data_IF_096605503214
#
_entry.id   IF_096605503214
#
_cell.length_a   1.000
_cell.length_b   1.000
_cell.length_c   1.000
_cell.angle_alpha   90.00
_cell.angle_beta   90.00
_cell.angle_gamma   90.00
#
_symmetry.space_group_name_H-M   'P 1'
#
loop_
_entity.id
_entity.type
_entity.pdbx_description
1 polymer ?
#
# COMPACT_ATOMS: atom_id res chain seq x y z
N UNK A 1 -2.19 20.23 2.94
CA UNK A 1 -2.82 18.54 2.79
C UNK A 1 -1.05 18.33 2.60
N UNK A 2 -0.81 17.21 3.40
CA UNK A 2 0.57 17.00 3.13
C UNK A 2 0.74 15.54 2.59
N UNK A 3 2.02 15.16 1.92
CA UNK A 3 2.35 14.31 0.75
C UNK A 3 1.47 12.67 1.38
N UNK A 4 1.60 12.50 2.72
CA UNK A 4 0.98 11.59 3.45
C UNK A 4 -0.32 11.34 3.32
N UNK A 5 -1.18 12.49 4.03
CA UNK A 5 -2.67 12.42 3.20
C UNK A 5 -2.78 12.51 2.28
N UNK A 6 -2.39 13.04 1.40
CA UNK A 6 -2.71 13.22 -0.09
C UNK A 6 -2.95 11.52 -0.81
N UNK A 7 -1.58 10.38 -0.86
CA UNK A 7 -0.97 9.72 -0.62
C UNK A 7 -2.55 8.44 -0.08
N UNK A 8 -2.89 8.49 1.44
CA UNK A 8 -3.82 8.32 1.65
C UNK A 8 -5.09 8.28 1.28
N UNK A 9 -5.65 9.11 0.61
CA UNK A 9 -6.59 9.70 0.01
C UNK A 9 -6.84 9.06 -1.39
N UNK A 10 -5.41 9.16 -2.00
CA UNK A 10 -5.06 8.32 -3.32
C UNK A 10 -5.53 6.99 -3.48
N UNK A 11 -5.00 6.18 -2.36
CA UNK A 11 -5.36 5.02 -1.67
C UNK A 11 -6.76 4.36 -1.69
N UNK A 12 -7.24 5.13 -0.82
CA UNK A 12 -8.80 5.15 -0.62
C UNK A 12 -9.21 5.09 -1.73
N UNK A 13 -9.06 6.08 -2.02
CA UNK A 13 -9.92 6.00 -3.98
C UNK A 13 -9.94 5.23 -5.07
N UNK A 14 -9.15 4.42 -4.95
CA UNK A 14 -8.44 3.40 -5.87
C UNK A 14 -8.46 2.31 -5.22
N UNK A 15 -8.43 1.80 -3.33
CA UNK A 15 -9.31 0.59 -3.40
C UNK A 15 -10.31 0.10 -3.57
N UNK A 16 -10.60 -1.63 -4.12
CA UNK A 16 -11.37 -2.61 -3.74
C UNK A 16 -11.80 -3.02 -2.30
N UNK A 17 -12.81 -3.69 -2.07
CA UNK A 17 -13.37 -4.00 -1.27
C UNK A 17 -12.14 -5.06 -0.41
N UNK A 18 -11.89 -5.77 -1.32
CA UNK A 18 -11.11 -7.15 -0.94
C UNK A 18 -9.42 -6.60 -0.87
N UNK A 19 -9.42 -4.94 -0.88
CA UNK A 19 -8.25 -4.66 -0.87
C UNK A 19 -7.14 -4.63 -1.84
N UNK A 20 -7.47 -4.74 -3.12
CA UNK A 20 -6.63 -4.96 -4.49
C UNK A 20 -6.86 -3.11 -4.68
N UNK A 21 -5.97 -2.77 -5.12
CA UNK A 21 -5.86 -1.41 -5.48
C UNK A 21 -5.69 -1.17 -7.30
N UNK A 22 -6.28 -0.17 -7.43
CA UNK A 22 -6.24 0.27 -8.90
C UNK A 22 -4.85 0.76 -9.36
N UNK A 23 -4.15 -0.26 -10.09
CA UNK A 23 -3.05 0.14 -10.92
C UNK A 23 -3.00 1.66 -12.06
N UNK A 24 -4.29 0.95 -12.82
CA UNK A 24 -4.11 2.06 -13.56
C UNK A 24 -4.40 3.19 -13.36
N UNK A 25 -5.71 3.66 -12.92
CA UNK A 25 -5.66 5.22 -12.00
C UNK A 25 -4.24 5.46 -11.74
N UNK A 26 -3.44 4.98 -11.07
CA UNK A 26 -2.37 5.24 -9.87
C UNK A 26 -1.22 5.85 -11.05
N UNK A 27 -1.31 5.20 -12.15
CA UNK A 27 -0.34 4.82 -13.02
C UNK A 27 -0.59 6.01 -13.93
N UNK A 28 -1.51 6.64 -14.35
CA UNK A 28 -2.12 7.66 -15.04
C UNK A 28 -1.83 8.40 -14.11
N UNK A 29 -2.13 8.78 -13.04
CA UNK A 29 -1.60 9.98 -11.71
C UNK A 29 -0.30 10.72 -11.62
N UNK A 30 0.27 9.39 -12.03
CA UNK A 30 2.18 9.66 -11.79
C UNK A 30 2.53 9.61 -13.37
N UNK A 31 1.89 9.72 -14.81
CA UNK A 31 1.99 10.18 -15.90
C UNK A 31 3.27 9.09 -16.41
N UNK A 32 3.08 7.51 -15.69
CA UNK A 32 3.69 6.09 -15.62
C UNK A 32 3.12 5.24 -16.40
N UNK A 33 3.61 4.22 -17.54
CA UNK A 33 3.33 3.32 -18.10
C UNK A 33 3.04 1.53 -16.92
N UNK A 34 2.14 1.17 -16.53
CA UNK A 34 1.60 0.10 -16.09
C UNK A 34 2.77 -1.40 -16.49
N UNK A 35 2.52 -0.95 -17.86
CA UNK A 35 3.34 -2.60 -19.25
C UNK A 35 5.00 -2.28 -19.10
N UNK A 36 5.43 -1.19 -18.10
CA UNK A 36 6.98 -0.86 -18.79
C UNK A 36 7.34 -1.28 -16.87
N UNK A 37 6.42 -0.94 -15.83
CA UNK A 37 6.97 -1.34 -14.32
C UNK A 37 6.47 -3.23 -13.94
N UNK A 38 5.75 -3.38 -15.45
CA UNK A 38 5.60 -5.01 -15.21
C UNK A 38 6.48 -6.07 -15.48
N UNK A 39 7.11 -5.40 -16.44
CA UNK A 39 8.56 -5.70 -17.44
C UNK A 39 9.61 -5.84 -17.03
N UNK A 40 9.28 -5.31 -15.85
CA UNK A 40 10.82 -5.08 -15.03
C UNK A 40 11.50 -6.35 -14.25
N UNK A 41 12.48 -6.64 -14.33
CA UNK A 41 12.98 -7.86 -13.54
C UNK A 41 12.67 -8.15 -12.39
N UNK A 42 13.09 -6.98 -11.45
CA UNK A 42 12.43 -6.73 -10.02
C UNK A 42 11.18 -7.33 -9.70
N UNK A 43 10.34 -6.27 -10.62
CA UNK A 43 8.68 -7.05 -10.29
C UNK A 43 8.58 -8.20 -10.37
N UNK A 44 8.68 -8.92 -11.81
CA UNK A 44 8.42 -10.63 -11.70
C UNK A 44 9.10 -11.38 -10.82
N UNK A 45 10.54 -10.93 -10.37
CA UNK A 45 11.00 -11.68 -9.20
C UNK A 45 9.98 -11.30 -7.80
N UNK A 46 9.15 -10.05 -7.81
CA UNK A 46 8.38 -9.86 -6.16
C UNK A 46 7.56 -10.46 -7.08
N UNK A 47 6.27 -10.70 -7.81
CA UNK A 47 5.26 -11.27 -8.32
C UNK A 47 5.38 -12.74 -7.79
N UNK A 48 6.68 -13.12 -8.63
CA UNK A 48 7.01 -14.98 -7.99
C UNK A 48 7.14 -15.50 -6.69
N UNK A 49 7.72 -14.52 -5.76
CA UNK A 49 7.57 -14.67 -4.64
C UNK A 49 6.49 -14.22 -4.07
N UNK A 50 5.58 -13.53 -4.19
CA UNK A 50 4.22 -13.45 -3.63
C UNK A 50 3.04 -15.00 -3.81
N UNK A 51 3.79 -15.29 -4.95
CA UNK A 51 2.73 -16.24 -5.61
C UNK A 51 3.04 -17.49 -4.58
N UNK A 52 4.78 -17.78 -4.52
CA UNK A 52 5.35 -18.48 -3.60
C UNK A 52 4.67 -18.54 -1.58
N UNK A 53 5.21 -17.07 -1.08
CA UNK A 53 4.28 -17.07 0.09
C UNK A 53 2.76 -16.84 0.36
N UNK A 54 2.08 -16.84 -1.00
CA UNK A 54 0.36 -16.75 -0.69
C UNK A 54 0.21 -17.33 -2.03
N UNK A 55 -0.15 -18.45 -1.83
CA UNK A 55 -0.33 -19.11 -3.32
C UNK A 55 -1.60 -18.90 -3.72
N UNK A 56 -2.65 -18.76 -3.01
CA UNK A 56 -4.25 -18.01 -3.64
C UNK A 56 -4.73 -16.72 -3.90
N UNK A 57 -3.25 -16.33 -4.17
CA UNK A 57 -3.81 -15.04 -4.85
C UNK A 57 -2.55 -14.84 -5.56
N UNK A 58 -3.26 -13.81 -6.34
CA UNK A 58 -2.78 -13.20 -8.05
C UNK A 58 -2.31 -11.85 -7.72
N UNK A 59 -0.57 -11.47 -8.06
CA UNK A 59 -0.24 -10.58 -7.62
C UNK A 59 -0.97 -9.28 -8.66
N UNK A 60 -1.65 -9.79 -9.69
CA UNK A 60 -2.94 -8.37 -10.08
C UNK A 60 -3.75 -8.98 -10.94
N UNK A 61 -4.81 -8.68 -10.79
CA UNK A 61 -6.51 -9.34 -11.66
C UNK A 61 -6.42 -8.00 -12.69
N UNK A 62 -6.68 -8.34 -13.99
CA UNK A 62 -7.53 -7.84 -14.87
C UNK A 62 -8.63 -7.97 -15.51
N UNK A 63 -9.35 -6.94 -15.16
CA UNK A 63 -11.25 -6.80 -15.69
C UNK A 63 -11.54 -5.84 -16.30
N UNK A 64 -12.86 -6.07 -16.63
CA UNK A 64 -13.45 -4.26 -17.72
C UNK A 64 -14.04 -3.63 -16.27
N UNK A 65 -14.18 -3.11 -16.12
CA UNK A 65 -15.15 -1.90 -15.16
C UNK A 65 -15.60 -0.74 -16.48
N UNK A 66 -16.63 -1.01 -16.95
CA UNK A 66 -17.73 -0.04 -17.87
C UNK A 66 -16.56 -0.87 -18.71
N UNK A 67 -16.40 0.82 -19.59
CA UNK A 67 -15.72 0.25 -21.05
C UNK A 67 -14.12 0.12 -21.05
N UNK A 68 -13.71 0.32 -20.06
CA UNK A 68 -12.15 0.59 -19.87
C UNK A 68 -12.00 -0.71 -19.32
N UNK A 69 -10.34 -1.37 -19.16
CA UNK A 69 -9.62 -2.56 -18.51
C UNK A 69 -8.91 -1.62 -17.79
N UNK A 70 -9.37 -2.77 -16.40
CA UNK A 70 -8.25 -2.14 -15.18
C UNK A 70 -7.56 -3.22 -14.32
N UNK A 71 -6.06 -2.48 -14.25
CA UNK A 71 -5.65 -3.62 -13.40
C UNK A 71 -5.68 -3.45 -12.18
N UNK A 72 -6.18 -4.32 -11.16
CA UNK A 72 -5.97 -3.91 -9.23
C UNK A 72 -4.67 -4.85 -8.95
N UNK A 73 -4.16 -4.44 -8.44
CA UNK A 73 -2.79 -4.68 -7.64
C UNK A 73 -2.91 -5.61 -5.96
N UNK A 74 -2.61 -6.51 -6.36
CA UNK A 74 -2.50 -7.38 -4.36
C UNK A 74 -1.94 -6.15 -3.82
N UNK A 75 -1.78 -5.67 -2.54
CA UNK A 75 -1.66 -4.69 -1.52
C UNK A 75 -0.18 -4.47 -1.26
N UNK A 76 0.79 -5.79 -1.42
CA UNK A 76 2.23 -6.34 -1.46
C UNK A 76 3.07 -5.56 -2.87
N UNK A 77 2.00 -6.02 -3.71
CA UNK A 77 2.48 -5.00 -5.33
C UNK A 77 2.12 -4.16 -5.68
N UNK A 78 0.86 -3.47 -4.97
CA UNK A 78 0.70 -1.89 -4.87
C UNK A 78 1.99 -1.23 -4.05
N UNK A 79 2.40 -1.68 -3.04
CA UNK A 79 3.30 -1.13 -2.08
C UNK A 79 4.41 -1.54 -2.63
N UNK A 80 5.23 -1.92 -3.86
CA UNK A 80 5.99 -1.97 -4.74
C UNK A 80 5.58 -1.22 -5.97
N UNK A 81 4.95 -1.09 -6.54
CA UNK A 81 4.71 -0.43 -7.11
C UNK A 81 4.62 1.34 -7.04
N UNK A 82 4.22 1.81 -6.11
CA UNK A 82 4.42 3.48 -5.56
C UNK A 82 5.80 3.59 -5.03
N UNK A 83 6.51 2.75 -4.34
CA UNK A 83 7.81 3.13 -3.86
C UNK A 83 8.59 3.16 -5.12
N UNK A 84 8.27 2.92 -6.61
CA UNK A 84 9.00 3.07 -7.65
C UNK A 84 8.26 4.01 -8.30
N UNK A 85 7.04 4.58 -8.50
CA UNK A 85 6.79 6.01 -8.65
C UNK A 85 7.21 6.88 -7.85
N UNK A 86 7.23 6.84 -6.87
CA UNK A 86 7.51 7.94 -5.44
C UNK A 86 8.44 7.59 -4.04
N UNK A 87 9.50 8.55 -4.71
CA UNK A 87 10.45 8.20 -3.86
C UNK A 87 10.04 8.87 -2.22
N UNK A 88 9.09 9.88 -1.81
CA UNK A 88 8.75 10.03 -0.68
C UNK A 88 8.19 8.79 -0.08
N UNK A 89 6.58 7.75 -0.58
CA UNK A 89 6.14 6.84 -0.35
C UNK A 89 7.37 5.97 0.03
N UNK A 90 8.44 5.74 -0.43
CA UNK A 90 9.13 4.59 -0.10
C UNK A 90 10.11 4.85 1.27
N UNK A 91 10.49 6.39 1.38
CA UNK A 91 10.87 6.61 2.51
C UNK A 91 9.75 6.51 3.81
N UNK A 92 8.59 6.66 2.99
CA UNK A 92 7.39 6.70 4.54
C UNK A 92 7.28 5.24 4.68
N UNK A 93 7.85 4.13 3.82
CA UNK A 93 7.40 2.70 4.18
C UNK A 93 8.69 2.25 5.01
N UNK A 94 9.95 2.70 4.40
CA UNK A 94 11.42 2.51 5.07
C UNK A 94 11.07 2.57 6.46
N UNK A 95 10.43 4.23 6.75
CA UNK A 95 10.21 4.71 8.25
C UNK A 95 9.25 4.08 9.33
N UNK A 96 8.10 3.64 8.72
CA UNK A 96 7.15 2.43 9.03
C UNK A 96 8.31 1.05 9.35
N UNK A 97 9.10 0.52 8.86
CA UNK A 97 9.62 -0.65 8.83
C UNK A 97 10.80 -0.32 9.94
N UNK A 98 11.91 1.00 10.00
CA UNK A 98 12.39 1.27 11.06
C UNK A 98 12.09 1.49 12.27
N UNK A 99 10.78 1.76 12.67
CA UNK A 99 9.98 2.16 13.81
C UNK A 99 9.65 0.63 14.40
N UNK A 100 9.62 -0.29 13.27
CA UNK A 100 9.25 -1.61 14.23
C UNK A 100 10.69 -2.21 14.25
N UNK A 101 11.65 -2.24 13.89
CA UNK A 101 12.89 -2.35 14.47
C UNK A 101 13.92 -1.81 15.49
N UNK A 102 13.27 -0.37 15.69
CA UNK A 102 13.49 0.22 17.08
C UNK A 102 12.15 -0.33 18.07
N UNK A 103 11.83 -1.02 17.90
CA UNK A 103 10.38 -1.25 19.14
C UNK A 103 9.60 0.25 19.61
N UNK A 104 9.33 1.18 18.35
CA UNK A 104 8.97 2.80 18.82
C UNK A 104 7.85 2.07 19.59
N UNK A 105 7.30 2.53 20.81
CA UNK A 105 5.91 2.15 21.82
C UNK A 105 4.50 2.87 20.78
N UNK A 106 5.11 3.77 20.09
CA UNK A 106 4.14 4.77 19.32
C UNK A 106 3.23 4.44 18.17
N UNK A 107 4.55 3.21 17.59
CA UNK A 107 3.46 2.56 16.14
C UNK A 107 2.42 2.09 16.07
N UNK A 108 1.86 1.00 17.47
CA UNK A 108 0.98 0.40 17.37
C UNK A 108 -0.12 1.85 17.27
N UNK A 109 -0.17 2.98 18.43
CA UNK A 109 -1.16 3.98 18.30
C UNK A 109 -1.36 4.25 17.44
N UNK A 110 -0.20 4.59 16.09
CA UNK A 110 -0.42 5.62 15.10
C UNK A 110 -1.39 4.27 14.05
N UNK A 111 -1.05 3.23 13.85
CA UNK A 111 -1.37 2.47 13.08
C UNK A 111 -2.82 2.73 13.51
N UNK A 112 -3.15 2.47 14.73
CA UNK A 112 -4.89 2.40 15.43
C UNK A 112 -5.34 3.64 15.08
N UNK A 113 -4.82 4.47 15.12
CA UNK A 113 -5.01 6.16 14.98
C UNK A 113 -6.23 6.60 13.74
N UNK A 114 -5.66 5.60 12.93
CA UNK A 114 -6.07 5.13 11.29
C UNK A 114 -7.24 4.67 11.55
N UNK A 115 -7.45 3.63 11.84
CA UNK A 115 -8.66 2.81 12.59
C UNK A 115 -9.38 3.55 13.10
N UNK A 116 -10.90 4.11 12.54
CA UNK A 116 -11.46 4.87 13.72
C UNK A 116 -12.21 3.83 14.16
N UNK A 117 -11.60 2.76 14.91
CA UNK A 117 -12.63 1.87 15.47
C UNK A 117 -12.33 1.57 17.52
N UNK A 118 -13.07 1.20 17.95
CA UNK A 118 -12.75 1.24 19.23
C UNK A 118 -11.71 0.66 20.31
N UNK A 119 -11.21 -0.44 18.91
CA UNK A 119 -9.98 -0.96 19.51
C UNK A 119 -8.86 -0.26 19.16
N UNK A 120 -9.01 0.54 18.49
CA UNK A 120 -7.80 1.88 17.83
C UNK A 120 -7.68 2.68 18.63
N UNK A 121 -8.53 3.28 19.32
CA UNK A 121 -8.92 4.33 20.58
C UNK A 121 -8.10 3.64 22.14
N UNK A 122 -8.53 2.61 22.35
CA UNK A 122 -8.00 1.48 24.00
C UNK A 122 -6.61 1.76 23.16
N UNK A 123 -5.93 1.22 22.45
CA UNK A 123 -4.11 0.92 21.76
C UNK A 123 -3.82 2.43 22.05
N UNK A 124 -4.70 3.20 21.62
CA UNK A 124 -3.79 5.02 21.65
C UNK A 124 -3.98 5.43 23.04
N UNK A 125 -5.18 5.11 24.15
CA UNK A 125 -5.13 5.33 25.37
C UNK A 125 -4.19 4.43 26.44
N UNK A 126 -3.62 3.20 26.13
CA UNK A 126 -2.80 2.58 26.44
C UNK A 126 -0.84 3.21 26.43
N UNK A 127 -0.91 3.53 25.07
CA UNK A 127 0.70 3.89 24.66
C UNK A 127 0.74 4.83 25.25
N UNK A 128 -0.63 6.17 25.63
CA UNK A 128 -0.32 7.63 26.46
C UNK A 128 0.20 7.27 27.86
N UNK A 129 -0.18 6.17 28.39
CA UNK A 129 -0.04 5.85 29.49
C UNK A 129 1.53 5.36 30.20
N UNK A 130 2.04 5.16 29.14
CA UNK A 130 3.33 4.45 29.14
C UNK A 130 4.96 5.50 28.64
N UNK A 131 4.05 6.60 28.57
CA UNK A 131 4.43 7.96 27.88
C UNK A 131 5.10 8.45 29.07
#
# INVERSE_FOLDING_TARGET
>A
MSQIEHFNKLLQDTRRDDGYVNATELCKHFGYRLDKWKRLPKTKARSEALKRTEPNTEPWIVERVGKTWVTWLHPIMAVHLFSHLDRGFAMHVAGIAFRCMTADPTLGADIASRQETTEGLDIISKALQDL
#
